data_IF_825125338440
#
_entry.id   IF_825125338440
#
_cell.length_a   1.000
_cell.length_b   1.000
_cell.length_c   1.000
_cell.angle_alpha   90.00
_cell.angle_beta   90.00
_cell.angle_gamma   90.00
#
_symmetry.space_group_name_H-M   'P 1'
#
loop_
_entity.id
_entity.type
_entity.pdbx_description
1 polymer ?
#
# COMPACT_ATOMS: atom_id res chain seq x y z
N UNK A 1 -14.27 8.67 -8.76
CA UNK A 1 -13.03 8.22 -9.19
C UNK A 1 -13.36 7.17 -7.94
N UNK A 2 -13.06 5.55 -8.49
CA UNK A 2 -12.52 4.92 -7.81
C UNK A 2 -11.77 4.85 -6.75
N UNK A 3 -11.62 4.69 -5.31
CA UNK A 3 -10.77 4.70 -4.29
C UNK A 3 -10.62 3.10 -4.31
N UNK A 4 -9.44 2.86 -4.11
CA UNK A 4 -8.93 1.56 -4.22
C UNK A 4 -8.44 1.85 -2.97
N UNK A 5 -9.00 0.99 -1.58
CA UNK A 5 -8.41 0.90 -0.08
C UNK A 5 -7.44 -0.30 -0.54
N UNK A 6 -6.18 -0.41 0.18
CA UNK A 6 -5.16 -0.67 0.86
C UNK A 6 -4.93 -1.24 2.19
N UNK A 7 -4.73 -2.49 2.22
CA UNK A 7 -4.41 -3.07 3.75
C UNK A 7 -3.12 -3.76 4.39
N UNK A 8 -2.44 -3.51 5.10
CA UNK A 8 -1.25 -4.16 5.25
C UNK A 8 -1.29 -4.37 7.17
N UNK A 9 -1.23 -5.70 7.34
CA UNK A 9 -1.16 -6.62 8.48
C UNK A 9 -0.06 -6.89 9.17
N UNK A 10 0.38 -6.42 10.29
CA UNK A 10 1.51 -6.76 11.20
C UNK A 10 1.34 -7.60 12.57
N UNK A 11 1.67 -8.93 12.54
CA UNK A 11 1.54 -9.80 13.70
C UNK A 11 2.86 -9.98 14.65
N UNK A 12 2.53 -9.34 15.67
CA UNK A 12 4.25 -9.72 17.11
C UNK A 12 3.64 -9.82 18.31
N UNK A 13 4.06 -10.86 18.88
CA UNK A 13 3.87 -10.70 20.29
C UNK A 13 2.84 -10.70 20.57
N UNK A 14 2.37 -11.35 19.86
CA UNK A 14 0.66 -11.49 20.34
C UNK A 14 -0.12 -10.00 20.02
N UNK A 15 -0.15 -8.94 19.45
CA UNK A 15 -0.55 -7.90 18.87
C UNK A 15 -0.86 -7.99 17.36
N UNK A 16 -1.54 -6.87 16.83
CA UNK A 16 -2.13 -6.76 15.48
C UNK A 16 -2.48 -5.84 15.29
N UNK A 17 -1.17 -5.28 14.40
CA UNK A 17 -1.28 -4.07 13.85
C UNK A 17 -2.25 -4.09 12.39
N UNK A 18 -2.80 -3.31 11.91
CA UNK A 18 -3.96 -3.24 10.89
C UNK A 18 -3.86 -1.45 10.12
N UNK A 19 -2.86 -1.27 9.28
CA UNK A 19 -3.38 -0.04 8.55
C UNK A 19 -4.03 -0.72 7.64
N UNK A 20 -4.97 0.74 7.28
CA UNK A 20 -5.58 0.67 6.20
C UNK A 20 -5.77 2.00 5.60
N UNK A 21 -5.54 2.10 4.26
CA UNK A 21 -5.12 3.66 3.77
C UNK A 21 -5.93 3.25 2.07
N UNK A 22 -5.81 4.79 1.42
CA UNK A 22 -5.65 5.05 0.02
C UNK A 22 -4.34 5.68 -0.43
N UNK A 23 -4.78 5.96 -1.39
CA UNK A 23 -3.67 6.63 -2.40
C UNK A 23 -2.98 8.43 -2.21
N UNK A 24 -4.03 8.55 -1.06
CA UNK A 24 -4.17 10.15 -0.55
C UNK A 24 -3.50 10.26 0.64
N UNK A 25 -3.48 8.85 1.37
CA UNK A 25 -3.74 8.80 2.82
C UNK A 25 -2.13 8.34 3.31
N UNK A 26 -1.39 7.83 2.52
CA UNK A 26 0.38 7.54 2.15
C UNK A 26 1.11 8.27 3.51
N UNK A 27 1.09 10.13 2.88
CA UNK A 27 1.81 10.25 4.09
C UNK A 27 1.31 10.04 5.22
N UNK A 28 0.10 10.35 6.21
CA UNK A 28 -0.47 9.77 7.06
C UNK A 28 -0.55 8.86 7.62
N UNK A 29 -0.24 7.72 7.06
CA UNK A 29 0.24 6.30 7.14
C UNK A 29 1.74 6.43 7.78
N UNK A 30 2.27 6.84 6.74
CA UNK A 30 3.93 7.02 7.42
C UNK A 30 3.96 7.66 8.48
N UNK A 31 3.33 8.52 8.66
CA UNK A 31 3.67 9.70 10.37
C UNK A 31 2.88 8.80 11.41
N UNK A 32 1.75 7.90 11.25
CA UNK A 32 1.41 7.30 12.11
C UNK A 32 2.05 5.72 12.45
N UNK A 33 3.00 5.09 11.28
CA UNK A 33 4.18 4.15 11.44
C UNK A 33 5.12 4.21 12.23
N UNK A 34 5.25 5.74 12.26
CA UNK A 34 6.63 6.42 12.85
C UNK A 34 6.20 6.54 13.93
N UNK A 35 4.60 7.55 14.39
CA UNK A 35 4.77 7.13 16.15
C UNK A 35 4.26 5.96 16.64
N UNK A 36 3.91 4.66 15.98
CA UNK A 36 3.86 3.71 16.83
C UNK A 36 5.03 3.09 16.90
N UNK A 37 5.62 3.25 16.25
CA UNK A 37 7.36 3.04 16.66
C UNK A 37 8.22 3.45 17.81
N UNK A 38 7.58 4.98 17.93
CA UNK A 38 7.82 5.87 19.18
C UNK A 38 7.26 5.67 20.48
N UNK A 39 6.54 4.79 20.79
CA UNK A 39 5.34 4.40 21.31
C UNK A 39 6.04 3.08 22.09
N UNK A 40 6.84 3.39 23.42
CA UNK A 40 7.47 1.86 24.28
C UNK A 40 6.49 1.06 24.91
N UNK A 41 5.22 1.68 24.55
CA UNK A 41 3.84 0.30 25.27
C UNK A 41 3.67 -0.02 24.23
N UNK A 42 3.93 -0.20 23.09
CA UNK A 42 3.81 -1.41 22.01
C UNK A 42 5.01 -1.81 21.42
N UNK A 43 4.71 -3.28 21.01
CA UNK A 43 5.59 -4.04 20.48
C UNK A 43 6.21 -3.87 19.24
N UNK A 44 5.83 -2.93 19.09
CA UNK A 44 5.96 -1.92 17.24
C UNK A 44 7.20 -1.51 17.35
N UNK A 45 8.24 -1.93 16.52
CA UNK A 45 9.44 -1.08 16.99
C UNK A 45 9.97 -0.38 15.57
N UNK A 46 11.28 0.33 15.69
CA UNK A 46 11.25 1.41 14.48
C UNK A 46 12.16 0.43 13.57
N UNK A 47 12.74 -1.13 13.62
CA UNK A 47 12.60 -1.88 12.39
C UNK A 47 11.50 -2.10 11.76
N UNK A 48 10.23 -2.32 12.58
CA UNK A 48 9.18 -2.38 11.90
C UNK A 48 8.39 -1.61 11.22
N UNK A 49 8.71 -0.33 11.54
CA UNK A 49 7.96 0.83 10.88
C UNK A 49 9.27 1.04 9.52
N UNK A 50 10.63 0.36 9.37
CA UNK A 50 10.95 0.87 8.50
C UNK A 50 10.87 0.10 7.22
N UNK A 51 10.70 -1.89 7.68
CA UNK A 51 10.13 -2.51 6.77
C UNK A 51 8.86 -1.79 6.36
N UNK A 52 7.70 -1.74 7.53
CA UNK A 52 6.44 -1.32 6.58
C UNK A 52 6.45 -0.21 5.72
N UNK A 53 7.44 0.77 5.91
CA UNK A 53 7.48 2.37 5.36
C UNK A 53 8.11 2.03 3.09
N UNK A 54 9.09 0.84 3.81
CA UNK A 54 9.74 0.31 2.37
C UNK A 54 8.96 0.05 1.50
N UNK A 55 7.60 -1.02 2.18
CA UNK A 55 6.86 -1.83 1.59
C UNK A 55 6.18 -0.96 0.74
N UNK A 56 5.05 0.10 1.75
CA UNK A 56 4.48 1.22 1.44
C UNK A 56 4.71 1.61 -0.09
N UNK A 57 6.05 2.10 -0.11
CA UNK A 57 6.77 3.12 -1.24
C UNK A 57 6.68 1.76 -2.55
N UNK A 58 7.28 1.03 -1.86
CA UNK A 58 7.18 0.02 -3.63
C UNK A 58 5.94 -0.69 -3.98
N UNK A 59 4.76 -0.53 -3.11
CA UNK A 59 3.62 -0.35 -3.64
C UNK A 59 2.79 0.52 -4.36
N UNK A 60 2.98 1.92 -3.84
CA UNK A 60 2.83 3.07 -4.46
C UNK A 60 3.52 3.28 -5.53
N UNK A 61 4.65 2.66 -5.97
CA UNK A 61 5.12 2.29 -7.04
C UNK A 61 4.67 1.40 -8.10
N UNK A 62 4.18 0.23 -7.36
CA UNK A 62 3.61 -0.64 -8.54
C UNK A 62 2.51 -0.43 -8.72
N UNK A 63 1.71 0.27 -8.07
CA UNK A 63 0.38 1.03 -8.60
C UNK A 63 0.60 1.99 -9.48
N UNK A 64 1.41 3.46 -9.22
CA UNK A 64 1.65 3.86 -10.23
C UNK A 64 1.94 3.36 -11.72
N UNK A 65 2.59 2.25 -11.56
CA UNK A 65 3.13 1.90 -12.91
C UNK A 65 1.82 0.95 -13.81
N UNK A 66 1.16 0.50 -12.91
CA UNK A 66 0.05 -0.18 -13.37
C UNK A 66 -1.34 0.69 -13.55
N UNK A 67 -1.55 1.83 -13.08
CA UNK A 67 -2.06 2.58 -13.62
C UNK A 67 -1.89 3.97 -15.19
N UNK A 68 -0.70 3.95 -15.32
CA UNK A 68 -0.04 4.75 -16.44
C UNK A 68 0.46 3.92 -17.84
N UNK A 69 0.17 1.70 -17.33
CA UNK A 69 -0.36 1.40 -18.31
C UNK A 69 -1.10 1.11 -19.15
N UNK A 70 -2.12 1.84 -20.12
CA UNK A 70 -3.42 2.02 -20.26
C UNK A 70 -3.78 0.89 -21.35
N UNK A 71 -5.02 0.48 -20.74
CA UNK A 71 -5.83 -0.71 -20.55
C UNK A 71 -5.87 -1.28 -22.52
N UNK A 72 -4.79 -1.54 -22.55
CA UNK A 72 -4.88 -1.53 -24.64
C UNK A 72 -4.85 -3.44 -24.86
N UNK A 73 -6.29 -3.57 -24.48
CA UNK A 73 -6.51 -4.89 -24.79
C UNK A 73 -7.89 -5.20 -25.38
N UNK A 74 -8.24 -4.52 -25.56
CA UNK A 74 -9.84 -4.53 -26.58
C UNK A 74 -9.99 -4.02 -27.84
N UNK A 75 -9.49 -3.48 -28.63
CA UNK A 75 -10.02 -3.39 -30.49
C UNK A 75 -9.20 -3.77 -31.28
N UNK A 76 -8.15 -5.20 -31.13
CA UNK A 76 -7.86 -5.32 -32.21
C UNK A 76 -8.24 -6.93 -32.94
N UNK A 77 -8.75 -7.70 -32.22
CA UNK A 77 -9.15 -9.13 -32.83
C UNK A 77 -10.47 -9.01 -33.12
N UNK A 78 -11.27 -8.24 -33.66
CA UNK A 78 -12.88 -8.22 -34.35
C UNK A 78 -12.78 -7.53 -35.78
N UNK A 79 -11.79 -6.85 -36.17
CA UNK A 79 -11.61 -6.82 -37.64
C UNK A 79 -11.45 -7.33 -38.69
N UNK A 80 -10.85 -8.51 -38.17
CA UNK A 80 -10.42 -9.72 -39.80
C UNK A 80 -11.46 -10.91 -39.79
N UNK A 81 -12.88 -10.61 -39.00
CA UNK A 81 -14.12 -11.81 -38.90
C UNK A 81 -15.48 -11.15 -39.40
N UNK A 82 -15.01 -10.46 -40.91
CA UNK A 82 -16.08 -10.69 -42.08
C UNK A 82 -15.85 -10.34 -43.11
#
# INVERSE_FOLDING_TARGET
MKKTVQVMALVKNGEQFVFMYDEESYDALLKQIGRYAADPELSFSWYDAAILSQKVRKQREAIAQRDAEPETFERTEWRDAA
#
